data_IF_982551139142
#
_entry.id   IF_982551139142
#
_cell.length_a   1.000
_cell.length_b   1.000
_cell.length_c   1.000
_cell.angle_alpha   90.00
_cell.angle_beta   90.00
_cell.angle_gamma   90.00
#
_symmetry.space_group_name_H-M   'P 1'
#
loop_
_entity.id
_entity.type
_entity.pdbx_description
1 polymer ?
#
# COMPACT_ATOMS: atom_id res chain seq x y z
N UNK A 1 -3.18 22.67 19.65
CA UNK A 1 -1.99 23.17 18.58
C UNK A 1 -1.96 22.69 17.88
N UNK A 2 -1.52 23.36 16.74
CA UNK A 2 -1.36 22.52 15.43
C UNK A 2 -0.17 21.80 14.38
N UNK A 3 0.79 22.80 15.48
CA UNK A 3 2.53 22.48 14.84
C UNK A 3 3.27 21.33 16.03
N UNK A 4 3.49 20.53 16.03
CA UNK A 4 4.56 19.88 16.86
C UNK A 4 5.68 20.63 17.52
N UNK A 5 6.16 20.26 18.38
CA UNK A 5 7.22 21.05 19.81
C UNK A 5 7.81 20.91 18.88
N UNK A 6 9.02 19.68 18.19
CA UNK A 6 9.99 20.64 17.24
C UNK A 6 9.68 20.64 15.72
N UNK A 7 8.94 20.98 15.23
CA UNK A 7 9.08 20.95 14.00
C UNK A 7 10.06 20.65 13.08
N UNK A 8 9.81 19.78 11.98
CA UNK A 8 11.17 19.61 10.72
C UNK A 8 11.50 20.98 9.69
N UNK A 9 12.73 21.16 9.10
CA UNK A 9 13.12 22.63 9.00
C UNK A 9 12.08 22.69 7.25
N UNK A 10 11.78 21.93 6.67
CA UNK A 10 11.11 22.20 5.79
C UNK A 10 9.50 21.21 5.14
N UNK A 11 8.86 21.76 5.12
CA UNK A 11 7.03 21.04 5.06
C UNK A 11 7.31 19.55 4.19
N UNK A 12 7.93 19.43 3.43
CA UNK A 12 7.85 18.53 2.32
C UNK A 12 8.84 17.39 3.35
N UNK A 13 8.85 17.28 4.04
CA UNK A 13 9.85 16.37 5.04
C UNK A 13 8.58 15.45 5.99
N UNK A 14 7.47 15.93 6.09
CA UNK A 14 6.43 15.34 6.77
C UNK A 14 6.91 15.89 8.20
N UNK A 15 5.39 15.22 9.34
CA UNK A 15 5.21 14.96 10.67
C UNK A 15 5.47 16.64 11.20
N UNK A 16 4.90 17.97 10.26
CA UNK A 16 4.73 19.56 11.12
C UNK A 16 3.66 19.56 11.88
N UNK A 17 2.60 18.07 11.10
CA UNK A 17 0.91 18.82 11.93
C UNK A 17 1.37 17.33 13.63
N UNK A 18 0.82 18.39 14.69
CA UNK A 18 0.63 17.25 15.65
C UNK A 18 -0.65 16.56 15.67
N UNK A 19 0.08 14.74 16.09
CA UNK A 19 -0.85 14.06 16.29
C UNK A 19 -2.29 14.53 17.11
N UNK A 20 -3.78 14.18 16.81
CA UNK A 20 -4.93 14.09 17.84
C UNK A 20 -5.36 15.59 17.16
N UNK A 21 -4.53 16.05 16.36
CA UNK A 21 -5.58 17.56 15.74
C UNK A 21 -6.64 17.64 14.79
N UNK A 22 -6.37 16.62 14.19
CA UNK A 22 -7.26 16.37 12.93
C UNK A 22 -7.15 14.61 12.44
N UNK A 23 -8.80 13.99 12.44
CA UNK A 23 -8.32 12.99 12.76
C UNK A 23 -8.64 11.93 11.57
N UNK A 24 -9.06 12.92 10.71
CA UNK A 24 -8.85 12.56 8.88
C UNK A 24 -7.20 12.60 8.73
N UNK A 25 -6.30 13.52 9.35
CA UNK A 25 -5.12 13.42 8.87
C UNK A 25 -4.37 12.27 9.78
N UNK A 26 -4.23 12.22 10.54
CA UNK A 26 -3.87 11.34 11.25
C UNK A 26 -4.36 9.52 10.85
N UNK A 27 -5.15 9.48 10.32
CA UNK A 27 -5.83 8.33 9.65
C UNK A 27 -5.22 7.82 8.49
N UNK A 28 -5.00 9.35 7.45
CA UNK A 28 -3.88 8.75 6.26
C UNK A 28 -3.02 8.95 7.00
N UNK A 29 -2.46 9.43 7.81
CA UNK A 29 -0.67 9.47 7.88
C UNK A 29 -0.24 7.84 8.45
N UNK A 30 -1.39 7.62 9.36
CA UNK A 30 -1.52 5.79 9.93
C UNK A 30 -1.44 4.72 8.81
N UNK A 31 -2.84 4.64 7.31
CA UNK A 31 -2.40 4.35 6.58
C UNK A 31 -1.65 4.25 5.94
N UNK A 32 -0.55 5.71 5.57
CA UNK A 32 0.73 5.26 4.77
C UNK A 32 2.00 4.60 5.63
N UNK A 33 1.94 5.12 7.13
CA UNK A 33 3.30 4.38 7.55
C UNK A 33 2.93 3.10 8.00
N UNK A 34 1.36 2.42 7.76
CA UNK A 34 1.22 1.41 8.06
C UNK A 34 0.73 0.59 6.58
N UNK A 35 1.13 1.09 5.39
CA UNK A 35 0.77 0.83 3.76
C UNK A 35 1.09 -0.46 3.45
N UNK A 36 2.60 -0.84 3.89
CA UNK A 36 3.04 -2.12 4.06
C UNK A 36 2.08 -3.24 4.78
N UNK A 37 1.74 -3.31 6.02
CA UNK A 37 1.17 -3.66 6.62
C UNK A 37 -0.86 -4.11 5.81
N UNK A 38 -0.93 -3.22 5.53
CA UNK A 38 -2.21 -2.99 4.79
C UNK A 38 -2.58 -4.02 3.77
N UNK A 39 -1.22 -3.53 2.84
CA UNK A 39 -1.25 -4.42 1.85
C UNK A 39 -1.13 -5.80 1.92
N UNK A 40 -0.04 -6.51 3.00
CA UNK A 40 0.03 -7.98 3.02
C UNK A 40 -1.84 -8.75 3.38
N UNK A 41 -2.41 -7.78 4.10
CA UNK A 41 -3.51 -8.14 4.35
C UNK A 41 -4.68 -8.29 3.66
N UNK A 42 -4.56 -6.73 2.49
CA UNK A 42 -5.12 -7.23 1.30
C UNK A 42 -4.76 -8.39 0.47
N UNK A 43 -3.46 -9.26 0.61
CA UNK A 43 -2.67 -9.70 -0.32
C UNK A 43 -3.47 -11.30 0.27
N UNK A 44 -3.66 -11.63 1.53
CA UNK A 44 -4.11 -12.46 2.46
C UNK A 44 -5.28 -12.99 2.14
N UNK A 45 -6.12 -12.11 1.88
CA UNK A 45 -7.67 -11.84 1.56
C UNK A 45 -7.76 -12.35 0.28
N UNK A 46 -7.15 -11.29 -0.76
CA UNK A 46 -7.15 -11.53 -1.97
C UNK A 46 -6.75 -13.67 -2.66
N UNK A 47 -5.91 -13.78 -1.67
CA UNK A 47 -4.94 -15.14 -1.79
C UNK A 47 -6.45 -15.83 -1.51
N UNK A 48 -6.86 -15.93 -0.75
CA UNK A 48 -8.40 -16.68 0.26
C UNK A 48 -9.48 -16.59 -1.15
N UNK A 49 -9.86 -15.29 -1.31
CA UNK A 49 -10.84 -15.34 -1.36
C UNK A 49 -10.81 -16.00 -2.75
N UNK A 50 -9.68 -15.66 -3.95
CA UNK A 50 -9.61 -15.90 -5.14
C UNK A 50 -8.95 -17.36 -5.05
N UNK A 51 -8.01 -17.70 -4.33
CA UNK A 51 -7.59 -19.24 -4.59
C UNK A 51 -5.98 -18.95 -5.30
N UNK A 52 -5.34 -18.24 -5.03
CA UNK A 52 -4.41 -17.89 -5.79
C UNK A 52 -3.04 -17.83 -4.60
N UNK A 53 -2.65 -19.12 -4.50
CA UNK A 53 -1.50 -18.83 -3.43
C UNK A 53 -0.89 -18.49 -3.34
N UNK A 54 -0.24 -18.15 -4.41
CA UNK A 54 1.28 -17.56 -5.02
C UNK A 54 1.11 -15.89 -5.38
N UNK A 55 0.22 -15.21 -5.22
CA UNK A 55 -0.09 -13.39 -5.25
C UNK A 55 0.84 -13.08 -4.03
N UNK A 56 1.30 -11.60 -4.73
CA UNK A 56 2.49 -11.27 -3.98
C UNK A 56 1.96 -9.77 -4.01
N UNK A 57 2.41 -8.93 -2.72
CA UNK A 57 2.35 -7.47 -3.52
C UNK A 57 4.23 -7.38 -3.09
N UNK A 58 4.18 -6.54 -4.76
CA UNK A 58 5.91 -5.80 -4.75
C UNK A 58 5.32 -4.51 -4.75
N UNK A 59 7.35 -3.35 -4.96
CA UNK A 59 6.55 -2.16 -4.79
C UNK A 59 8.14 -1.64 -5.55
N UNK A 60 8.13 -1.01 -6.66
CA UNK A 60 9.21 -0.58 -7.46
C UNK A 60 9.02 1.01 -7.04
N UNK A 61 10.07 1.82 -7.17
CA UNK A 61 10.04 3.67 -7.62
C UNK A 61 9.01 4.15 -8.51
N UNK A 62 9.08 3.55 -9.73
CA UNK A 62 8.36 3.78 -11.15
C UNK A 62 7.28 3.79 -10.94
N UNK A 63 6.36 3.25 -10.89
CA UNK A 63 5.32 2.05 -10.70
C UNK A 63 4.63 2.34 -9.53
N UNK A 64 5.42 2.09 -8.81
CA UNK A 64 4.26 1.80 -7.54
C UNK A 64 4.74 0.53 -6.85
N UNK A 65 3.03 0.28 -5.74
CA UNK A 65 2.90 -0.60 -5.51
C UNK A 65 2.33 -1.56 -6.79
N UNK A 66 2.32 -3.08 -7.06
CA UNK A 66 2.15 -3.82 -7.89
C UNK A 66 1.41 -5.09 -7.44
N UNK A 67 1.04 -6.00 -7.97
CA UNK A 67 0.46 -7.35 -7.58
C UNK A 67 1.71 -8.45 -8.62
N UNK A 68 1.92 -9.24 -8.14
CA UNK A 68 2.88 -10.71 -8.79
C UNK A 68 2.22 -11.81 -8.61
N UNK A 69 2.22 -12.11 -9.49
CA UNK A 69 1.29 -13.84 -9.96
C UNK A 69 2.15 -14.32 -10.80
N UNK A 70 2.73 -15.46 -10.85
CA UNK A 70 2.63 -16.85 -11.76
C UNK A 70 1.88 -16.57 -13.37
N UNK A 71 2.73 -16.61 -14.17
CA UNK A 71 2.10 -16.79 -15.78
C UNK A 71 0.75 -17.76 -15.74
N UNK A 72 1.31 -19.05 -14.93
CA UNK A 72 0.04 -19.77 -14.54
C UNK A 72 -1.11 -20.21 -14.56
N UNK A 73 -0.94 -18.91 -12.87
CA UNK A 73 -2.25 -18.00 -12.13
C UNK A 73 -2.60 -17.23 -12.14
N UNK A 74 -2.33 -16.24 -13.50
CA UNK A 74 -2.41 -15.15 -13.61
C UNK A 74 -3.85 -15.14 -14.19
N UNK A 75 -4.02 -16.73 -15.09
CA UNK A 75 -5.22 -16.73 -16.10
C UNK A 75 -6.85 -16.85 -15.40
N UNK A 76 -6.43 -17.37 -14.11
CA UNK A 76 -7.43 -17.87 -13.39
C UNK A 76 -7.69 -16.38 -12.51
N UNK A 77 -6.70 -15.31 -12.50
CA UNK A 77 -7.37 -14.29 -11.91
C UNK A 77 -8.38 -13.35 -12.60
N UNK A 78 -9.43 -13.11 -11.55
CA UNK A 78 -10.75 -11.83 -11.96
C UNK A 78 -9.75 -10.87 -12.34
N UNK A 79 -10.70 -10.13 -13.51
CA UNK A 79 -10.04 -9.09 -14.38
C UNK A 79 -10.38 -7.77 -13.10
N UNK A 80 -11.09 -7.80 -11.96
CA UNK A 80 -10.75 -6.35 -11.77
C UNK A 80 -9.34 -6.22 -11.00
N UNK A 81 -8.49 -7.30 -10.90
CA UNK A 81 -7.15 -7.36 -9.88
C UNK A 81 -6.01 -6.80 -11.07
N UNK A 82 -6.51 -6.86 -12.45
CA UNK A 82 -5.54 -6.02 -13.23
C UNK A 82 -5.58 -5.11 -13.80
N UNK A 83 -4.93 -3.44 -13.65
CA UNK A 83 -4.07 -2.76 -14.35
C UNK A 83 -2.63 -2.75 -14.16
N UNK A 84 -1.74 -3.91 -13.77
CA UNK A 84 -0.56 -3.50 -13.50
C UNK A 84 0.32 -4.55 -13.20
N UNK A 85 0.05 -5.74 -13.20
CA UNK A 85 0.11 -7.02 -13.11
C UNK A 85 1.01 -7.79 -14.23
N UNK A 86 2.59 -6.99 -14.41
CA UNK A 86 3.46 -7.54 -15.00
C UNK A 86 3.99 -9.22 -15.01
N UNK A 87 3.19 -9.85 -15.64
CA UNK A 87 3.83 -11.35 -15.68
C UNK A 87 5.06 -11.21 -16.28
N UNK A 88 6.36 -11.28 -15.85
CA UNK A 88 7.53 -11.42 -16.43
C UNK A 88 7.60 -12.49 -16.64
N UNK A 89 8.29 -12.64 -17.89
CA UNK A 89 8.47 -13.80 -18.68
C UNK A 89 9.57 -14.93 -18.10
#
# INVERSE_FOLDING_TARGET
RAIVIEPPAHIRDGGMIAAGYDEEFDRLTHLHDNIQVTLDEMVERARQDNQLPSLKVGFNKVSGFYFELPKMQAKNCPSPLYPSANAQE
#
